data_IF_076700648435
#
_entry.id   IF_076700648435
#
_cell.length_a   1.000
_cell.length_b   1.000
_cell.length_c   1.000
_cell.angle_alpha   90.00
_cell.angle_beta   90.00
_cell.angle_gamma   90.00
#
_symmetry.space_group_name_H-M   'P 1'
#
loop_
_entity.id
_entity.type
_entity.pdbx_description
1 polymer ?
#
# COMPACT_ATOMS: atom_id res chain seq x y z
N UNK A 1 19.20 9.69 -12.12
CA UNK A 1 18.32 9.65 -13.32
C UNK A 1 18.22 11.64 -12.83
N UNK A 2 18.26 11.93 -14.53
CA UNK A 2 18.17 13.49 -14.56
C UNK A 2 17.49 13.83 -15.77
N UNK A 3 16.83 12.72 -16.73
CA UNK A 3 15.73 12.79 -17.36
C UNK A 3 14.58 12.70 -17.22
N UNK A 4 13.68 12.08 -18.40
CA UNK A 4 12.38 11.08 -18.63
C UNK A 4 12.81 10.06 -18.77
N UNK A 5 12.84 8.98 -18.06
CA UNK A 5 12.53 7.10 -18.36
C UNK A 5 10.77 6.86 -18.17
N UNK A 6 10.57 6.28 -19.57
CA UNK A 6 9.20 6.20 -20.08
C UNK A 6 8.78 4.91 -20.60
N UNK A 7 8.31 4.12 -19.83
CA UNK A 7 7.65 2.56 -20.01
C UNK A 7 7.18 2.73 -21.56
N UNK A 8 6.86 2.28 -22.32
CA UNK A 8 5.95 1.28 -23.62
C UNK A 8 4.83 1.14 -22.55
N UNK A 9 3.44 1.71 -23.83
CA UNK A 9 2.31 1.20 -23.14
C UNK A 9 1.89 -0.12 -24.02
N UNK A 10 2.79 -1.09 -24.24
CA UNK A 10 2.28 -2.13 -25.16
C UNK A 10 2.29 -3.26 -23.90
N UNK A 11 0.79 -3.31 -23.99
CA UNK A 11 0.05 -4.24 -22.67
C UNK A 11 0.59 -5.93 -23.40
N UNK A 12 0.34 -6.20 -24.23
CA UNK A 12 0.75 -7.50 -24.53
C UNK A 12 2.35 -7.99 -24.34
N UNK A 13 3.35 -6.89 -24.73
CA UNK A 13 4.61 -7.03 -24.20
C UNK A 13 4.76 -7.21 -23.25
N UNK A 14 4.19 -6.31 -22.28
CA UNK A 14 4.62 -6.48 -20.43
C UNK A 14 3.66 -7.31 -19.88
N UNK A 15 2.54 -8.08 -20.40
CA UNK A 15 1.95 -9.09 -19.65
C UNK A 15 2.92 -10.59 -19.85
N UNK A 16 3.42 -10.23 -20.96
CA UNK A 16 4.38 -11.65 -21.37
C UNK A 16 5.58 -11.60 -20.53
N UNK A 17 6.20 -10.16 -20.67
CA UNK A 17 7.86 -10.02 -20.57
C UNK A 17 7.78 -9.30 -18.52
N UNK A 18 7.24 -8.91 -17.72
CA UNK A 18 7.39 -8.38 -16.56
C UNK A 18 7.91 -9.19 -15.46
N UNK A 19 8.59 -8.87 -14.80
CA UNK A 19 9.26 -9.78 -13.78
C UNK A 19 7.54 -10.11 -12.53
N UNK A 20 7.82 -11.15 -12.51
CA UNK A 20 6.67 -11.82 -11.95
C UNK A 20 7.04 -11.76 -10.17
N UNK A 21 6.14 -12.01 -9.32
CA UNK A 21 6.09 -11.86 -7.90
C UNK A 21 5.22 -12.94 -7.40
N UNK A 22 5.55 -14.19 -7.17
CA UNK A 22 4.56 -15.00 -5.91
C UNK A 22 3.40 -13.80 -5.18
N UNK A 23 3.98 -13.29 -4.68
CA UNK A 23 2.94 -12.44 -3.63
C UNK A 23 1.93 -11.60 -4.38
N UNK A 24 0.68 -11.59 -4.14
CA UNK A 24 -0.40 -11.37 -4.73
C UNK A 24 -0.39 -11.55 -6.22
N UNK A 25 0.72 -12.83 -6.98
CA UNK A 25 0.31 -13.42 -8.13
C UNK A 25 0.82 -11.31 -8.95
N UNK A 26 2.06 -10.80 -8.38
CA UNK A 26 1.69 -9.65 -8.81
C UNK A 26 3.01 -9.30 -10.42
N UNK A 27 3.15 -7.98 -10.73
CA UNK A 27 4.60 -8.04 -11.61
C UNK A 27 5.24 -6.85 -11.89
N UNK A 28 6.04 -6.53 -12.25
CA UNK A 28 6.69 -5.41 -12.55
C UNK A 28 7.43 -5.10 -13.84
N UNK A 29 7.55 -3.58 -13.67
CA UNK A 29 8.24 -3.37 -15.49
C UNK A 29 9.38 -3.35 -14.68
N UNK A 30 9.90 -3.09 -13.94
CA UNK A 30 11.15 -2.47 -13.21
C UNK A 30 11.75 -3.43 -12.11
N UNK A 31 12.71 -3.81 -12.02
CA UNK A 31 13.28 -4.14 -10.99
C UNK A 31 14.66 -4.04 -10.62
N UNK A 32 15.02 -3.84 -9.39
CA UNK A 32 16.90 -3.65 -8.70
C UNK A 32 17.16 -4.63 -7.44
N UNK A 33 18.15 -5.11 -7.10
CA UNK A 33 18.36 -5.69 -6.21
C UNK A 33 19.79 -5.71 -5.93
N UNK A 34 20.76 -5.99 -5.02
CA UNK A 34 22.07 -5.89 -4.66
C UNK A 34 22.07 -4.54 -3.45
N UNK A 35 23.44 -4.22 -3.08
CA UNK A 35 23.93 -2.97 -2.20
C UNK A 35 24.34 -2.16 -2.22
N UNK A 36 24.30 -1.34 -1.92
CA UNK A 36 24.47 0.27 -1.79
C UNK A 36 23.88 0.83 -3.18
N UNK A 37 22.71 0.75 -3.07
CA UNK A 37 22.10 1.40 -4.50
C UNK A 37 21.46 2.82 -4.10
N UNK A 38 21.56 3.63 -4.89
CA UNK A 38 21.33 5.23 -5.05
C UNK A 38 20.67 5.53 -6.42
N UNK A 39 19.28 6.20 -6.31
CA UNK A 39 18.68 6.58 -7.34
C UNK A 39 18.30 8.05 -6.78
N UNK A 40 18.63 9.49 -7.30
CA UNK A 40 18.53 10.40 -7.43
C UNK A 40 18.93 11.23 -8.81
N UNK A 41 18.03 12.49 -8.55
CA UNK A 41 19.19 13.33 -9.72
C UNK A 41 17.52 14.10 -10.23
N UNK A 42 16.30 14.89 -9.83
CA UNK A 42 15.41 15.31 -10.05
C UNK A 42 14.80 14.60 -11.47
N UNK A 43 15.42 13.50 -11.77
CA UNK A 43 14.55 12.96 -12.64
C UNK A 43 12.59 12.36 -12.80
N UNK A 44 12.07 12.22 -14.07
CA UNK A 44 11.29 11.47 -14.15
C UNK A 44 11.26 9.91 -14.34
N UNK A 45 10.61 9.14 -13.57
CA UNK A 45 9.83 7.85 -14.17
C UNK A 45 8.33 7.86 -14.67
N UNK A 46 7.97 7.41 -15.58
CA UNK A 46 6.52 7.38 -16.15
C UNK A 46 6.03 6.32 -16.80
N UNK A 47 5.48 5.55 -15.63
CA UNK A 47 4.74 4.53 -16.29
C UNK A 47 3.75 4.27 -17.63
N UNK A 48 3.30 5.19 -18.02
CA UNK A 48 2.55 5.45 -19.20
C UNK A 48 1.33 4.69 -18.69
N UNK A 49 0.47 5.05 -17.88
CA UNK A 49 -0.86 4.28 -17.56
C UNK A 49 -1.90 4.59 -17.74
N UNK A 50 -1.92 5.27 -18.72
CA UNK A 50 -3.47 5.59 -19.26
C UNK A 50 -4.37 4.05 -19.81
N UNK A 51 -3.37 3.54 -21.07
CA UNK A 51 -3.70 2.51 -21.77
C UNK A 51 -4.06 1.38 -20.76
N UNK A 52 -3.58 1.16 -19.63
CA UNK A 52 -3.43 -0.01 -18.66
C UNK A 52 -4.67 0.45 -17.66
N UNK A 53 -5.28 1.82 -17.27
CA UNK A 53 -6.19 1.83 -16.78
C UNK A 53 -7.74 1.95 -17.59
N UNK A 54 -7.59 2.24 -18.79
CA UNK A 54 -8.52 2.08 -19.81
C UNK A 54 -8.78 0.11 -20.25
N UNK A 55 -8.16 -0.24 -20.15
CA UNK A 55 -7.92 -1.41 -20.46
C UNK A 55 -8.60 -2.54 -19.09
N UNK A 56 -7.99 -2.53 -17.96
CA UNK A 56 -8.74 -2.43 -16.82
C UNK A 56 -10.18 -2.43 -16.61
N UNK A 57 -10.21 -1.35 -16.72
CA UNK A 57 -12.14 -0.40 -17.07
C UNK A 57 -12.91 -1.64 -17.32
N UNK A 58 -11.99 -2.19 -18.63
CA UNK A 58 -13.21 -3.36 -19.84
C UNK A 58 -12.60 -4.72 -18.86
N UNK A 59 -11.48 -4.97 -18.04
CA UNK A 59 -11.16 -6.10 -17.94
C UNK A 59 -10.62 -5.99 -16.57
N UNK A 60 -11.27 -6.35 -15.38
CA UNK A 60 -10.78 -6.05 -13.99
C UNK A 60 -9.96 -7.54 -13.45
N UNK A 61 -9.46 -8.64 -14.61
CA UNK A 61 -8.86 -9.99 -14.64
C UNK A 61 -6.70 -9.29 -15.50
N UNK A 62 -6.90 -8.32 -15.70
CA UNK A 62 -5.73 -8.06 -16.18
C UNK A 62 -4.97 -7.42 -15.56
N UNK A 63 -3.84 -8.37 -15.34
CA UNK A 63 -2.67 -7.73 -14.51
C UNK A 63 -2.10 -6.63 -14.87
N UNK A 64 -1.38 -5.58 -13.80
CA UNK A 64 -0.85 -4.99 -14.19
C UNK A 64 0.34 -4.64 -13.45
N UNK A 65 1.87 -4.32 -14.47
CA UNK A 65 2.87 -4.14 -13.48
C UNK A 65 3.08 -2.96 -12.79
N UNK A 66 3.65 -3.25 -11.71
CA UNK A 66 4.15 -2.41 -10.74
C UNK A 66 4.77 -1.44 -11.23
N UNK A 67 5.39 -0.21 -11.19
CA UNK A 67 5.99 0.70 -11.99
C UNK A 67 7.93 0.45 -11.44
N UNK A 68 7.66 0.70 -10.09
CA UNK A 68 9.04 0.37 -9.79
C UNK A 68 9.62 -0.48 -8.50
N UNK A 69 10.40 -1.65 -8.60
CA UNK A 69 10.74 -2.54 -7.73
C UNK A 69 12.09 -3.27 -7.15
N UNK A 70 12.30 -2.31 -5.96
CA UNK A 70 13.16 -2.88 -4.91
C UNK A 70 13.11 -4.42 -4.38
N UNK A 71 13.84 -5.17 -4.69
CA UNK A 71 13.32 -6.59 -4.52
C UNK A 71 15.10 -7.26 -4.27
N UNK A 72 14.92 -7.34 -2.55
CA UNK A 72 16.58 -7.88 -2.50
C UNK A 72 17.23 -6.67 -2.24
N UNK A 73 17.37 -5.52 -2.04
CA UNK A 73 18.18 -4.47 -1.77
C UNK A 73 18.44 -4.15 -0.12
N UNK A 74 19.87 -4.31 -0.02
CA UNK A 74 20.35 -3.94 1.30
C UNK A 74 21.37 -2.46 1.53
N UNK A 75 20.85 -1.51 1.99
CA UNK A 75 21.60 -0.40 1.93
C UNK A 75 21.49 0.50 0.32
N UNK A 76 20.04 1.41 0.92
CA UNK A 76 19.33 1.49 -0.45
C UNK A 76 18.84 3.34 -0.41
N UNK A 77 19.16 4.14 -1.22
CA UNK A 77 18.35 5.26 -1.28
C UNK A 77 17.84 5.42 -2.43
N UNK A 78 16.54 6.60 -2.53
CA UNK A 78 15.81 7.23 -3.58
C UNK A 78 15.43 8.29 -2.86
N UNK A 79 15.96 9.00 -3.94
CA UNK A 79 15.71 11.00 -3.56
C UNK A 79 15.22 11.41 -4.52
N UNK A 80 14.67 13.01 -4.46
CA UNK A 80 14.17 13.73 -5.48
C UNK A 80 13.79 13.41 -6.89
N UNK A 81 12.91 11.99 -7.01
CA UNK A 81 12.73 11.85 -8.50
C UNK A 81 11.01 11.86 -7.93
N UNK A 82 10.62 12.13 -9.32
CA UNK A 82 8.72 11.67 -10.04
C UNK A 82 8.99 10.90 -10.51
N UNK A 83 7.69 10.68 -10.07
CA UNK A 83 6.70 9.13 -10.54
C UNK A 83 5.51 9.45 -11.46
N UNK A 84 5.36 9.23 -12.26
CA UNK A 84 3.87 9.57 -12.59
C UNK A 84 3.14 7.98 -13.72
N UNK A 85 2.17 8.11 -13.47
CA UNK A 85 1.21 7.17 -14.39
C UNK A 85 1.63 6.08 -14.26
N UNK A 86 1.81 5.21 -13.17
CA UNK A 86 1.79 4.06 -13.01
C UNK A 86 0.91 2.73 -13.80
N UNK A 87 1.12 1.80 -14.32
CA UNK A 87 -0.35 0.56 -14.12
C UNK A 87 -0.57 0.67 -13.39
N UNK A 88 -0.23 0.27 -12.25
CA UNK A 88 -0.81 -0.53 -10.88
C UNK A 88 0.34 0.42 -9.41
N UNK A 89 0.42 -0.13 -8.42
CA UNK A 89 1.28 0.20 -7.75
C UNK A 89 2.40 1.22 -8.52
N UNK A 90 3.01 2.11 -7.43
CA UNK A 90 4.64 2.78 -7.67
C UNK A 90 5.51 2.62 -7.48
N UNK A 91 5.36 2.01 -5.70
CA UNK A 91 6.78 0.86 -5.54
C UNK A 91 6.56 -0.39 -4.55
N UNK A 92 7.02 -0.97 -4.69
CA UNK A 92 7.55 -2.31 -4.12
C UNK A 92 8.44 -2.45 -3.32
N UNK A 93 8.97 -2.48 -2.15
CA UNK A 93 9.85 -2.46 -1.47
C UNK A 93 9.87 -4.39 -1.20
N UNK A 94 10.82 -5.24 -1.69
CA UNK A 94 10.42 -6.64 -0.94
C UNK A 94 11.19 -7.28 -0.67
N UNK A 95 11.58 -8.04 0.17
CA UNK A 95 12.77 -8.63 0.87
C UNK A 95 14.16 -7.87 0.87
N UNK A 96 13.96 -6.57 1.34
CA UNK A 96 14.71 -5.63 1.48
C UNK A 96 14.92 -4.93 2.72
N UNK A 97 16.75 -4.09 2.66
CA UNK A 97 16.66 -3.81 4.11
C UNK A 97 17.54 -2.78 4.17
N UNK A 98 17.05 -1.60 5.30
CA UNK A 98 18.19 -0.31 5.23
C UNK A 98 18.19 0.59 4.12
N UNK A 99 16.65 1.24 4.06
CA UNK A 99 16.20 1.56 2.62
C UNK A 99 15.75 3.39 2.69
N UNK A 100 16.51 4.01 2.52
CA UNK A 100 16.02 5.58 2.70
C UNK A 100 15.34 5.82 1.19
N UNK A 101 14.11 6.67 1.64
CA UNK A 101 13.30 7.34 0.27
C UNK A 101 12.89 8.42 1.32
N UNK A 102 13.49 9.60 -0.05
CA UNK A 102 13.20 11.24 0.66
C UNK A 102 12.49 11.87 -0.81
N UNK A 103 11.83 13.16 -0.30
CA UNK A 103 11.43 14.33 -1.34
C UNK A 103 10.95 13.82 -2.76
N UNK A 104 10.25 12.51 -2.48
CA UNK A 104 9.53 12.07 -3.83
C UNK A 104 8.12 12.78 -4.57
N UNK A 105 7.63 12.72 -5.50
CA UNK A 105 6.69 13.06 -6.13
C UNK A 105 6.19 12.21 -6.79
N UNK A 106 4.76 11.72 -6.51
CA UNK A 106 4.12 10.72 -6.71
C UNK A 106 2.94 11.05 -7.52
N UNK A 107 2.37 10.62 -8.92
CA UNK A 107 1.26 11.46 -9.15
C UNK A 107 0.60 10.35 -10.88
N UNK A 108 -0.72 9.82 -9.89
CA UNK A 108 -1.39 8.94 -10.57
C UNK A 108 -3.14 9.68 -11.08
N UNK A 109 -2.91 9.87 -11.97
CA UNK A 109 -4.42 10.93 -12.85
C UNK A 109 -4.77 10.69 -14.09
N UNK A 110 -5.26 10.18 -14.31
CA UNK A 110 -6.38 9.78 -15.34
C UNK A 110 -6.81 10.80 -16.20
N UNK A 111 -7.03 10.85 -17.59
CA UNK A 111 -7.34 11.71 -18.50
C UNK A 111 -9.08 11.96 -18.78
N UNK A 112 -9.29 10.84 -18.31
CA UNK A 112 -11.21 10.16 -18.49
C UNK A 112 -11.70 10.15 -17.39
N UNK A 113 -12.63 9.44 -17.85
CA UNK A 113 -13.88 9.03 -16.65
C UNK A 113 -13.22 7.69 -16.32
N UNK A 114 -12.28 6.72 -16.32
CA UNK A 114 -11.92 5.49 -16.16
C UNK A 114 -11.46 5.94 -14.59
N UNK A 115 -11.61 5.04 -13.84
CA UNK A 115 -10.87 5.60 -12.49
C UNK A 115 -8.89 4.58 -12.37
N UNK A 116 -8.57 5.28 -12.17
CA UNK A 116 -7.05 4.82 -11.50
C UNK A 116 -7.33 3.79 -10.19
N UNK A 117 -6.61 2.97 -10.37
CA UNK A 117 -7.52 1.63 -9.55
C UNK A 117 -5.64 1.06 -8.62
N UNK A 118 -5.64 0.59 -7.56
CA UNK A 118 -4.30 0.28 -6.94
C UNK A 118 -3.20 1.07 -7.39
N UNK A 119 -3.20 2.36 -6.95
CA UNK A 119 -1.78 2.99 -7.52
C UNK A 119 -1.39 3.55 -6.53
N UNK A 120 -0.99 2.43 -4.97
CA UNK A 120 -0.68 2.82 -4.02
C UNK A 120 1.00 2.96 -4.39
N UNK A 121 0.95 4.21 -3.46
CA UNK A 121 2.47 4.92 -3.56
C UNK A 121 3.95 3.88 -3.03
N UNK A 122 3.64 3.06 -1.56
CA UNK A 122 4.76 2.00 -1.22
C UNK A 122 3.83 0.93 -0.63
N UNK A 123 4.52 -0.12 -1.14
CA UNK A 123 3.94 -1.72 -0.67
C UNK A 123 5.04 -2.26 -0.40
N UNK A 124 5.57 -2.29 1.22
CA UNK A 124 6.70 -2.96 2.14
C UNK A 124 6.55 -4.46 2.40
N UNK A 125 6.98 -5.64 2.18
CA UNK A 125 6.71 -6.87 1.99
C UNK A 125 8.02 -7.74 2.65
N UNK A 126 7.89 -8.42 3.40
CA UNK A 126 9.10 -9.18 3.74
C UNK A 126 11.04 -8.25 3.96
N UNK A 127 10.59 -7.17 4.56
CA UNK A 127 11.40 -5.65 4.66
C UNK A 127 11.64 -5.14 6.31
N UNK A 128 13.05 -4.44 5.70
CA UNK A 128 12.84 -3.83 7.67
C UNK A 128 13.60 -2.75 7.06
N UNK A 129 13.86 -2.21 8.46
CA UNK A 129 14.69 -0.96 8.65
C UNK A 129 14.19 -0.02 7.04
N UNK A 130 13.01 0.71 6.81
CA UNK A 130 12.80 1.78 6.33
C UNK A 130 12.57 2.87 6.79
N UNK A 131 12.72 4.39 5.95
CA UNK A 131 12.44 4.92 6.06
C UNK A 131 11.89 5.64 4.92
N UNK A 132 10.38 6.56 5.22
CA UNK A 132 10.26 7.13 3.54
C UNK A 132 9.26 8.39 4.35
N UNK A 133 10.07 9.46 3.75
CA UNK A 133 9.68 10.75 4.30
C UNK A 133 9.49 11.86 2.95
N UNK A 134 9.31 12.98 3.90
CA UNK A 134 9.17 14.48 2.71
C UNK A 134 8.61 14.19 1.30
N UNK A 135 7.55 13.40 1.19
CA UNK A 135 6.89 13.17 -0.08
C UNK A 135 5.65 13.91 -0.30
N UNK A 136 5.47 14.04 -1.37
CA UNK A 136 4.10 14.17 -2.07
C UNK A 136 3.10 13.34 -2.85
N UNK A 137 2.26 12.55 -2.51
CA UNK A 137 1.73 11.67 -3.44
C UNK A 137 0.20 12.12 -3.63
N UNK A 138 -0.42 11.92 -5.03
CA UNK A 138 -1.71 11.97 -5.79
C UNK A 138 -1.39 10.42 -5.75
N UNK A 139 -2.62 9.84 -5.38
CA UNK A 139 -2.98 8.60 -6.19
C UNK A 139 -4.16 8.25 -5.37
N UNK A 140 -4.77 6.88 -5.70
CA UNK A 140 -6.22 6.61 -5.78
C UNK A 140 -6.41 5.25 -4.80
N UNK A 141 -5.20 4.59 -3.99
CA UNK A 141 -5.14 3.83 -3.14
C UNK A 141 -3.99 4.10 -2.51
N UNK A 142 -3.74 2.61 -1.12
CA UNK A 142 -2.91 3.27 -0.09
C UNK A 142 -1.51 4.16 -0.49
N UNK A 143 -1.20 5.21 0.54
CA UNK A 143 -0.27 6.11 0.27
C UNK A 143 0.80 5.22 0.51
N UNK A 144 0.86 4.43 1.59
CA UNK A 144 1.81 3.23 2.78
C UNK A 144 1.13 2.19 2.63
N UNK A 145 1.63 1.21 2.37
CA UNK A 145 0.99 -0.21 2.98
C UNK A 145 2.17 -1.11 3.47
N UNK A 146 2.19 -1.54 4.69
CA UNK A 146 2.25 -2.70 5.15
C UNK A 146 2.07 -3.95 5.29
N UNK A 147 2.73 -4.47 3.74
CA UNK A 147 2.11 -6.03 4.04
C UNK A 147 3.49 -6.73 4.93
N UNK A 148 2.67 -8.20 5.00
CA UNK A 148 3.24 -8.70 5.83
C UNK A 148 5.17 -9.18 6.28
N UNK A 149 5.39 -9.33 7.06
CA UNK A 149 6.85 -8.96 7.26
C UNK A 149 7.77 -8.04 7.39
N UNK A 150 7.38 -6.71 7.60
CA UNK A 150 7.28 -5.12 7.59
C UNK A 150 7.77 -4.84 8.90
N UNK A 151 8.81 -4.54 9.12
CA UNK A 151 9.11 -3.87 10.81
C UNK A 151 10.13 -2.96 11.14
N UNK A 152 10.39 -2.49 11.42
CA UNK A 152 11.20 -0.95 11.89
C UNK A 152 11.24 0.14 11.06
N UNK A 153 9.66 0.35 10.76
CA UNK A 153 9.65 1.49 9.39
C UNK A 153 9.28 2.93 9.89
N UNK A 154 9.91 3.71 9.49
CA UNK A 154 9.26 5.08 9.90
C UNK A 154 8.50 5.63 8.70
N UNK A 155 7.89 6.18 8.08
CA UNK A 155 7.05 6.98 7.87
C UNK A 155 6.82 8.62 8.22
N UNK A 156 7.27 9.42 7.60
CA UNK A 156 7.23 10.65 7.90
C UNK A 156 6.93 12.07 7.47
N UNK A 157 6.58 12.88 7.34
CA UNK A 157 6.21 13.89 6.83
C UNK A 157 5.71 14.10 5.15
N UNK A 158 4.69 13.20 5.46
CA UNK A 158 3.65 12.50 3.38
C UNK A 158 2.80 13.76 3.73
N UNK A 159 2.81 13.68 2.38
CA UNK A 159 1.38 14.90 1.80
C UNK A 159 0.65 13.72 0.63
N UNK A 160 -0.66 12.80 1.68
CA UNK A 160 -1.32 12.57 0.92
C UNK A 160 -2.73 12.78 0.05
N UNK A 161 -2.77 12.30 -1.31
CA UNK A 161 -4.17 13.22 -1.73
C UNK A 161 -4.95 12.13 -2.13
N UNK A 162 -5.82 11.87 -2.16
CA UNK A 162 -6.88 10.86 -3.06
C UNK A 162 -7.13 9.13 -2.53
N UNK A 163 -5.66 9.01 -1.20
CA UNK A 163 -5.53 8.18 -1.01
C UNK A 163 -6.66 7.14 -0.46
N UNK A 164 -5.92 5.79 -0.09
CA UNK A 164 -6.94 4.85 0.74
C UNK A 164 -5.91 4.77 2.34
N UNK A 165 -5.03 5.91 2.80
CA UNK A 165 -4.60 6.15 3.62
C UNK A 165 -3.24 5.33 4.31
N UNK A 166 -2.49 5.73 4.99
CA UNK A 166 -1.15 5.03 5.60
C UNK A 166 -1.77 3.65 6.49
N UNK A 167 -1.59 2.16 5.90
CA UNK A 167 -2.82 0.84 5.85
C UNK A 167 -1.55 -0.25 6.50
N UNK A 168 -1.83 -0.55 7.36
CA UNK A 168 -1.24 -1.74 7.79
C UNK A 168 -2.32 -3.00 7.25
N UNK A 169 -1.36 -3.44 6.39
CA UNK A 169 -2.08 -4.85 5.62
C UNK A 169 -3.02 -4.62 4.37
N UNK A 170 -3.49 -5.63 3.77
CA UNK A 170 -4.27 -6.70 4.62
C UNK A 170 -3.39 -7.58 4.59
N UNK A 171 -3.48 -7.92 6.39
CA UNK A 171 -2.71 -9.37 6.55
C UNK A 171 -3.72 -10.58 7.39
N UNK A 172 -3.56 -12.14 7.32
CA UNK A 172 -3.98 -12.86 7.89
C UNK A 172 -4.89 -13.61 6.35
N UNK A 173 -4.78 -12.95 5.28
CA UNK A 173 -5.23 -13.60 4.26
C UNK A 173 -5.54 -14.70 3.75
N UNK A 174 -4.03 -15.79 3.99
CA UNK A 174 -3.49 -17.26 3.49
C UNK A 174 -4.09 -18.14 4.98
N UNK A 175 -4.46 -18.99 4.74
CA UNK A 175 -4.75 -20.48 5.98
C UNK A 175 -3.22 -20.67 5.74
N UNK A 176 -2.77 -20.86 7.20
CA UNK A 176 -1.57 -21.70 7.33
C UNK A 176 -0.21 -20.71 6.94
N UNK A 177 -0.49 -19.47 6.94
CA UNK A 177 0.50 -18.49 6.89
C UNK A 177 0.33 -17.36 7.89
N UNK A 178 1.57 -16.70 8.45
CA UNK A 178 1.83 -16.33 9.56
C UNK A 178 2.00 -14.60 8.95
N UNK A 179 1.56 -13.91 9.06
CA UNK A 179 1.36 -12.90 8.89
C UNK A 179 1.94 -10.86 10.14
N UNK A 180 2.77 -11.20 10.12
CA UNK A 180 4.10 -10.18 11.04
C UNK A 180 4.02 -8.58 10.20
N UNK A 181 3.76 -7.71 11.51
CA UNK A 181 3.89 -6.55 11.04
C UNK A 181 3.86 -5.48 12.58
N UNK A 182 5.82 -5.17 12.37
CA UNK A 182 5.71 -4.96 13.86
C UNK A 182 7.16 -3.30 13.65
N UNK A 183 6.94 -2.64 15.34
CA UNK A 183 7.55 -1.65 14.93
C UNK A 183 7.71 -0.90 13.88
N UNK A 184 6.42 0.17 13.96
CA UNK A 184 5.94 1.06 12.59
C UNK A 184 5.50 2.47 13.10
N UNK A 185 6.42 3.58 12.65
CA UNK A 185 6.20 4.54 13.68
C UNK A 185 5.76 5.60 11.94
N UNK A 186 4.27 6.56 12.51
CA UNK A 186 3.99 6.95 10.95
C UNK A 186 3.85 8.16 11.73
N UNK A 187 4.60 9.49 11.53
CA UNK A 187 4.72 10.36 11.38
C UNK A 187 4.57 11.48 11.38
N UNK A 188 3.96 12.93 11.86
CA UNK A 188 2.84 14.31 10.84
C UNK A 188 2.93 14.02 9.55
N UNK A 189 1.94 13.78 9.21
CA UNK A 189 1.74 13.48 8.11
C UNK A 189 0.13 13.60 7.71
N UNK A 190 0.43 14.29 6.54
CA UNK A 190 -0.87 15.23 6.13
C UNK A 190 -2.14 14.18 5.28
N UNK A 191 -3.06 13.58 5.35
CA UNK A 191 -4.40 13.01 4.58
C UNK A 191 -4.86 13.92 4.06
N UNK A 192 -5.31 13.85 2.30
CA UNK A 192 -6.42 14.68 2.30
C UNK A 192 -7.35 14.22 1.21
N UNK A 193 -8.63 14.17 1.10
CA UNK A 193 -9.72 13.73 0.68
C UNK A 193 -9.43 12.35 0.35
N UNK A 194 -8.80 11.12 1.29
CA UNK A 194 -8.62 9.95 1.08
C UNK A 194 -10.04 9.15 2.16
N UNK A 195 -10.15 8.30 1.78
CA UNK A 195 -10.68 7.42 2.40
C UNK A 195 -10.61 7.04 3.62
N UNK A 196 -9.28 6.79 4.20
CA UNK A 196 -8.96 6.42 5.20
C UNK A 196 -7.79 7.41 5.90
N UNK A 197 -7.50 7.96 6.93
CA UNK A 197 -6.11 8.02 6.99
C UNK A 197 -5.29 7.63 7.70
N UNK A 198 -5.60 7.10 9.03
CA UNK A 198 -4.85 5.97 9.51
C UNK A 198 -5.87 4.74 9.29
N UNK A 199 -5.14 3.98 8.91
CA UNK A 199 -5.67 2.50 8.66
C UNK A 199 -4.84 1.26 9.13
N UNK A 200 -5.71 -0.10 9.46
CA UNK A 200 -4.95 -1.06 10.01
C UNK A 200 -6.36 -1.97 9.43
N UNK A 201 -5.95 -2.91 8.53
CA UNK A 201 -6.62 -4.22 8.07
C UNK A 201 -6.14 -5.38 7.70
N UNK A 202 -7.11 -5.80 8.52
CA UNK A 202 -6.86 -7.65 8.94
C UNK A 202 -8.05 -8.67 8.75
N UNK A 203 -7.56 -9.53 7.81
CA UNK A 203 -8.65 -10.39 7.53
C UNK A 203 -9.65 -11.32 8.72
N UNK A 204 -10.75 -11.69 8.52
CA UNK A 204 -11.70 -12.93 9.49
C UNK A 204 -10.59 -14.06 9.62
N UNK A 205 -10.95 -14.52 10.00
CA UNK A 205 -10.82 -16.12 9.92
C UNK A 205 -11.60 -17.08 8.45
N UNK A 206 -11.24 -17.86 8.44
CA UNK A 206 -11.61 -19.20 6.91
C UNK A 206 -12.98 -19.14 6.94
N UNK A 207 -13.98 -18.42 6.45
CA UNK A 207 -14.93 -19.04 6.02
C UNK A 207 -15.25 -20.42 4.74
N UNK A 208 -15.49 -21.29 5.32
CA UNK A 208 -15.62 -22.56 4.43
C UNK A 208 -16.43 -22.84 3.33
N UNK A 209 -15.91 -23.05 2.48
CA UNK A 209 -16.90 -23.21 0.82
C UNK A 209 -17.68 -24.41 1.19
N UNK A 210 -18.76 -24.02 0.39
CA UNK A 210 -19.87 -25.14 0.39
C UNK A 210 -19.55 -26.84 0.51
N UNK A 211 -18.46 -27.06 -0.03
CA UNK A 211 -17.63 -28.40 0.38
C UNK A 211 -17.03 -28.55 1.68
N UNK A 212 -17.06 -27.93 2.27
CA UNK A 212 -16.32 -27.89 3.31
C UNK A 212 -14.72 -27.57 3.68
N UNK A 213 -14.23 -27.29 2.03
CA UNK A 213 -12.91 -26.81 2.51
C UNK A 213 -12.46 -25.64 2.37
N UNK A 214 -11.31 -25.31 3.07
CA UNK A 214 -11.26 -24.18 3.31
C UNK A 214 -10.99 -23.26 2.06
N UNK A 215 -10.91 -21.69 1.91
CA UNK A 215 -10.84 -20.57 0.51
C UNK A 215 -9.33 -20.34 0.60
N UNK A 216 -9.23 -20.08 -0.76
CA UNK A 216 -8.06 -19.79 -0.78
C UNK A 216 -8.09 -18.20 -1.42
N UNK A 217 -7.21 -17.70 -0.22
CA UNK A 217 -7.07 -15.78 -0.38
C UNK A 217 -8.34 -15.41 0.35
N UNK A 218 -8.87 -15.71 0.98
CA UNK A 218 -10.39 -15.16 1.34
C UNK A 218 -10.13 -15.09 3.22
N UNK A 219 -9.13 -15.19 3.91
CA UNK A 219 -8.84 -15.03 5.22
C UNK A 219 -8.77 -16.36 6.17
N UNK A 220 -8.29 -16.18 7.31
CA UNK A 220 -8.06 -17.10 8.24
C UNK A 220 -6.29 -17.58 8.25
N UNK A 221 -5.40 -16.70 7.95
CA UNK A 221 -4.23 -17.07 8.41
C UNK A 221 -3.88 -16.11 9.39
N UNK A 222 -3.12 -16.37 10.22
CA UNK A 222 -2.72 -15.86 11.74
C UNK A 222 -1.44 -14.80 11.73
N UNK A 223 -0.89 -14.09 13.67
CA UNK A 223 -0.10 -13.58 12.60
C UNK A 223 -0.51 -12.23 13.72
N UNK A 224 0.34 -11.55 14.08
CA UNK A 224 0.55 -9.87 14.95
C UNK A 224 0.60 -8.91 14.43
N UNK A 225 0.24 -7.60 14.54
CA UNK A 225 0.31 -6.82 14.50
C UNK A 225 0.63 -5.49 15.87
N UNK A 226 1.80 -5.45 15.84
CA UNK A 226 2.36 -4.92 16.95
C UNK A 226 3.22 -3.90 17.16
N UNK A 227 3.16 -2.90 18.18
CA UNK A 227 3.68 -1.20 18.66
C UNK A 227 3.60 -0.33 17.32
N UNK A 228 2.30 -0.58 16.54
CA UNK A 228 2.13 0.63 15.86
C UNK A 228 1.59 1.51 16.22
N UNK A 229 2.16 3.26 15.75
CA UNK A 229 1.63 4.23 16.39
C UNK A 229 1.74 5.29 15.21
N UNK A 230 0.15 5.85 15.04
CA UNK A 230 0.37 6.93 15.01
C UNK A 230 0.29 8.10 15.10
N UNK A 231 1.34 8.94 14.93
CA UNK A 231 1.49 10.29 15.80
C UNK A 231 1.39 11.82 15.17
N UNK A 232 0.87 13.02 14.74
CA UNK A 232 0.92 13.94 14.52
C UNK A 232 -0.18 13.82 12.95
N UNK A 233 -0.86 13.34 12.84
CA UNK A 233 -1.65 12.92 11.79
C UNK A 233 -2.55 14.64 11.29
N UNK A 234 -2.56 14.94 10.10
CA UNK A 234 -3.47 16.17 9.88
C UNK A 234 -4.32 15.84 8.95
N UNK A 235 -5.86 15.59 9.38
CA UNK A 235 -6.97 14.95 8.34
C UNK A 235 -7.56 16.07 7.77
N UNK A 236 -7.99 15.88 6.25
CA UNK A 236 -8.33 17.22 5.41
C UNK A 236 -9.78 16.35 4.76
N UNK A 237 -10.95 16.13 5.29
CA UNK A 237 -11.28 15.95 4.53
C UNK A 237 -11.57 14.21 4.30
N UNK A 238 -10.90 13.63 4.64
CA UNK A 238 -11.24 12.15 4.80
C UNK A 238 -12.06 11.78 5.30
N UNK A 239 -12.42 10.30 4.61
CA UNK A 239 -14.23 9.92 5.47
C UNK A 239 -14.12 9.25 6.52
N UNK A 240 -12.44 8.10 7.20
CA UNK A 240 -12.13 8.29 8.67
C UNK A 240 -11.21 8.50 8.40
N UNK A 241 -10.93 9.46 10.19
CA UNK A 241 -9.74 9.72 10.50
C UNK A 241 -8.47 8.50 10.83
N UNK A 242 -9.71 7.61 11.25
CA UNK A 242 -9.52 5.87 12.26
C UNK A 242 -10.10 4.97 11.74
N UNK A 243 -9.59 3.99 10.68
CA UNK A 243 -10.16 2.73 10.75
C UNK A 243 -9.26 1.67 11.37
N UNK A 244 -9.91 0.95 12.16
CA UNK A 244 -9.21 -0.63 12.37
C UNK A 244 -9.98 -1.86 12.00
N UNK A 245 -10.13 -2.59 11.28
CA UNK A 245 -11.12 -3.84 11.37
C UNK A 245 -10.44 -5.39 10.83
N UNK A 246 -10.90 -6.26 11.71
CA UNK A 246 -10.79 -6.96 12.47
C UNK A 246 -11.34 -8.08 10.94
N UNK A 247 -12.12 -7.75 9.94
CA UNK A 247 -13.15 -8.06 9.07
C UNK A 247 -13.00 -7.64 8.10
N UNK A 248 -11.99 -7.31 7.42
CA UNK A 248 -11.45 -7.17 6.03
C UNK A 248 -12.17 -7.86 4.89
N UNK A 249 -12.83 -7.40 4.12
CA UNK A 249 -13.28 -7.81 3.07
C UNK A 249 -14.27 -9.06 3.14
N UNK A 250 -14.80 -8.88 4.42
CA UNK A 250 -15.88 -9.90 5.03
C UNK A 250 -17.41 -9.67 5.06
N UNK A 251 -18.47 -10.35 5.73
CA UNK A 251 -19.65 -9.23 5.94
C UNK A 251 -19.17 -9.78 7.27
N UNK A 252 -20.15 -8.92 8.35
CA UNK A 252 -20.17 -9.13 10.28
C UNK A 252 -20.54 -10.64 10.80
N UNK A 253 -21.45 -10.95 9.93
CA UNK A 253 -21.81 -12.37 10.23
C UNK A 253 -20.97 -13.39 9.96
N UNK A 254 -20.31 -13.08 9.02
CA UNK A 254 -18.99 -13.91 8.46
C UNK A 254 -18.19 -14.07 9.56
N UNK A 255 -17.38 -12.92 10.02
CA UNK A 255 -16.70 -12.69 10.93
C UNK A 255 -16.77 -12.65 12.48
N UNK A 256 -18.28 -13.00 12.88
CA UNK A 256 -18.84 -13.35 14.06
C UNK A 256 -18.56 -14.81 14.53
N UNK A 257 -18.82 -15.43 13.04
CA UNK A 257 -18.84 -17.08 12.80
C UNK A 257 -17.62 -17.34 12.77
N UNK A 258 -16.26 -16.64 12.10
CA UNK A 258 -15.32 -17.24 12.15
C UNK A 258 -14.47 -15.57 12.73
N UNK A 259 -13.84 -15.38 13.43
CA UNK A 259 -13.19 -14.22 13.78
C UNK A 259 -12.00 -14.30 13.31
N UNK A 260 -10.72 -12.99 13.62
CA UNK A 260 -9.63 -13.36 12.67
C UNK A 260 -8.86 -14.21 13.89
N UNK A 261 -8.00 -14.40 13.32
CA UNK A 261 -6.61 -15.25 14.01
C UNK A 261 -5.46 -14.18 14.30
N UNK A 262 -5.65 -13.18 13.79
CA UNK A 262 -4.35 -11.93 13.74
C UNK A 262 -4.86 -11.03 15.06
N UNK A 263 -3.89 -11.16 16.28
CA UNK A 263 -3.39 -10.28 17.50
C UNK A 263 -3.15 -8.64 16.80
N UNK A 264 -3.75 -8.13 17.52
CA UNK A 264 -3.54 -6.53 17.14
C UNK A 264 -2.94 -6.16 18.37
N UNK A 265 -1.88 -5.35 18.79
CA UNK A 265 -1.36 -5.27 20.17
C UNK A 265 -0.71 -3.85 20.08
N UNK A 266 -1.05 -3.40 21.70
CA UNK A 266 0.09 -2.06 21.58
C UNK A 266 0.30 -0.64 20.05
N UNK A 267 -1.16 -0.84 19.63
CA UNK A 267 -1.62 0.30 18.74
C UNK A 267 -1.71 1.95 19.45
N UNK A 268 -1.51 2.82 19.36
CA UNK A 268 -1.39 4.85 19.72
C UNK A 268 -1.63 5.01 18.00
N UNK A 269 -2.87 5.66 18.44
CA UNK A 269 -3.37 6.60 17.81
C UNK A 269 -3.31 8.26 18.33
N UNK A 270 -2.41 9.39 18.47
CA UNK A 270 -2.34 10.28 18.83
C UNK A 270 -2.36 11.91 18.12
N UNK A 271 -2.10 13.00 19.18
CA UNK A 271 -2.36 14.03 18.23
C UNK A 271 -2.39 13.98 16.93
N UNK A 272 -4.13 13.59 16.62
CA UNK A 272 -4.65 13.79 15.55
C UNK A 272 -5.19 14.95 15.68
N UNK A 273 -5.45 16.25 13.87
CA UNK A 273 -6.13 17.00 14.18
C UNK A 273 -6.52 17.65 12.82
N UNK A 274 -7.76 18.28 12.81
CA UNK A 274 -8.45 18.40 11.32
C UNK A 274 -9.61 17.94 10.77
N UNK A 275 -10.12 17.89 10.11
CA UNK A 275 -11.55 17.71 9.80
C UNK A 275 -12.32 16.61 8.72
N UNK A 276 -12.78 15.61 9.39
CA UNK A 276 -13.49 14.51 8.44
C UNK A 276 -14.90 14.92 7.55
N UNK A 277 -14.41 14.21 6.03
CA UNK A 277 -15.56 14.62 5.24
C UNK A 277 -17.36 13.90 6.02
N UNK A 278 -18.26 14.20 5.15
CA UNK A 278 -19.65 14.50 5.94
C UNK A 278 -20.35 12.85 5.86
N UNK A 279 -19.14 12.38 5.21
CA UNK A 279 -19.83 10.79 4.58
C UNK A 279 -20.35 10.02 5.58
N UNK A 280 -19.67 9.87 6.80
CA UNK A 280 -20.09 8.88 7.80
C UNK A 280 -20.43 10.08 8.98
N UNK A 281 -20.81 10.93 8.76
CA UNK A 281 -21.23 11.71 10.02
C UNK A 281 -22.57 11.03 11.16
N UNK A 282 -22.61 10.87 12.25
CA UNK A 282 -21.64 11.74 12.92
C UNK A 282 -19.93 11.28 13.31
N UNK A 283 -19.57 10.13 12.60
CA UNK A 283 -18.76 8.60 12.59
C UNK A 283 -17.56 9.55 12.26
N UNK A 284 -16.18 9.73 12.92
CA UNK A 284 -14.93 10.11 12.64
C UNK A 284 -13.84 8.71 12.22
N UNK A 285 -14.50 7.63 12.75
CA UNK A 285 -13.66 6.79 12.86
C UNK A 285 -14.50 5.27 13.17
N UNK A 286 -13.88 3.74 12.46
CA UNK A 286 -14.21 2.82 13.12
C UNK A 286 -13.23 1.85 13.45
N UNK A 287 -13.88 1.44 14.50
CA UNK A 287 -12.85 0.17 15.16
C UNK A 287 -13.58 -1.32 15.44
N UNK A 288 -13.24 -2.39 14.62
CA UNK A 288 -14.44 -3.28 14.59
C UNK A 288 -13.41 -4.79 14.45
#
# INVERSE_FOLDING_TARGET
ISGTIQFSSNITYWTANSFKYVFQNSSAFWQWGGNDINWYGGGTIDGNGQPWWDAFAKDGSLGRPILFVMNGVNGASMSDLKMKSPPNWFNFITGSQDVLISGMDLKAATSNSNPVKNSDGWDTYLSSHITIQNSTILNTDDCVSFKPNSSSILIQNLACTGSHGISVGSLGQYVGVTDIVEDIYIYNNTLSNASDAARIKVWAGAVPNKDGSLPYGAGGGGGVVKNITYDGMTVVNDDYSIELTSCYMQTTANCNAYPTKMVIQDVVFKNFVGVASSKHDPKVGTLV
#
